data_IF_772372124749
#
_entry.id   IF_772372124749
#
_cell.length_a   1.000
_cell.length_b   1.000
_cell.length_c   1.000
_cell.angle_alpha   90.00
_cell.angle_beta   90.00
_cell.angle_gamma   90.00
#
_symmetry.space_group_name_H-M   'P 1'
#
loop_
_entity.id
_entity.type
_entity.pdbx_description
1 polymer ?
#
# COMPACT_ATOMS: atom_id res chain seq x y z
N UNK A 1 -8.85 19.20 -21.02
CA UNK A 1 -8.63 17.62 -21.27
C UNK A 1 -8.75 16.91 -19.12
N UNK A 2 -8.72 16.32 -19.23
CA UNK A 2 -8.95 15.69 -17.83
C UNK A 2 -7.77 14.77 -17.34
N UNK A 3 -6.86 15.41 -16.29
CA UNK A 3 -5.83 14.83 -15.99
C UNK A 3 -5.71 13.77 -15.40
N UNK A 4 -5.30 12.90 -16.33
CA UNK A 4 -5.62 11.31 -16.09
C UNK A 4 -4.75 10.78 -14.66
N UNK A 5 -5.39 10.35 -14.00
CA UNK A 5 -5.63 10.46 -12.07
C UNK A 5 -4.03 9.59 -12.50
N UNK A 6 -3.11 9.71 -11.42
CA UNK A 6 -1.88 8.76 -11.48
C UNK A 6 -2.79 7.68 -10.89
N UNK A 7 -2.24 6.23 -10.92
CA UNK A 7 -2.13 5.28 -10.01
C UNK A 7 -0.98 5.19 -9.06
N UNK A 8 -1.81 4.74 -8.25
CA UNK A 8 -0.75 4.56 -6.55
C UNK A 8 -0.34 2.69 -6.14
N UNK A 9 0.73 3.01 -5.74
CA UNK A 9 1.03 1.40 -5.70
C UNK A 9 0.73 1.52 -4.17
N UNK A 10 -0.14 0.27 -4.02
CA UNK A 10 -0.74 -0.29 -2.91
C UNK A 10 0.06 -2.11 -2.59
N UNK A 11 -0.33 -2.04 -1.00
CA UNK A 11 0.43 -3.12 -0.24
C UNK A 11 -1.66 -3.91 0.23
N UNK A 12 -1.50 -5.19 -0.56
CA UNK A 12 -2.86 -5.91 0.55
C UNK A 12 -1.45 -6.57 1.45
N UNK A 13 -1.85 -6.77 3.03
CA UNK A 13 -1.64 -7.28 3.95
C UNK A 13 -2.75 -8.17 4.34
N UNK A 14 -1.50 -9.26 5.42
CA UNK A 14 -2.63 -10.42 6.09
C UNK A 14 -2.29 -9.76 7.34
N UNK A 15 -3.24 -9.83 8.24
CA UNK A 15 -2.66 -9.66 10.04
C UNK A 15 -2.92 -10.91 10.23
N UNK A 16 -2.39 -11.00 11.92
CA UNK A 16 -2.03 -12.43 12.69
C UNK A 16 -3.46 -13.04 12.55
N UNK A 17 -4.73 -12.10 12.82
CA UNK A 17 -5.87 -12.61 12.92
C UNK A 17 -6.76 -13.34 11.72
N UNK A 18 -5.95 -13.27 10.36
CA UNK A 18 -6.14 -13.78 9.57
C UNK A 18 -6.77 -12.79 8.38
N UNK A 19 -7.57 -11.82 8.99
CA UNK A 19 -8.21 -10.93 8.05
C UNK A 19 -7.24 -9.98 7.32
N UNK A 20 -7.34 -9.58 6.03
CA UNK A 20 -6.53 -9.06 4.75
C UNK A 20 -7.43 -7.49 4.91
N UNK A 21 -6.40 -6.50 4.78
CA UNK A 21 -6.80 -5.26 4.31
C UNK A 21 -5.26 -4.64 2.93
N UNK A 22 -6.27 -3.41 2.03
CA UNK A 22 -4.95 -2.96 1.45
C UNK A 22 -5.06 -1.39 1.80
N UNK A 23 -3.48 -1.35 1.57
CA UNK A 23 -3.46 0.50 2.14
C UNK A 23 -2.51 0.74 1.02
N UNK A 24 -2.50 2.05 0.39
CA UNK A 24 -2.09 2.51 -0.09
C UNK A 24 -0.67 2.57 0.50
N UNK A 25 0.58 2.42 -0.34
CA UNK A 25 1.93 2.71 -0.27
C UNK A 25 2.16 4.57 0.17
N UNK A 26 2.89 4.66 1.63
CA UNK A 26 3.27 6.10 1.78
C UNK A 26 3.70 6.81 0.27
N UNK A 27 3.02 8.21 0.45
CA UNK A 27 3.68 9.47 -0.96
C UNK A 27 5.50 9.39 -0.91
N UNK A 28 6.08 9.01 -0.07
CA UNK A 28 7.95 9.29 0.06
C UNK A 28 7.84 8.00 -1.04
N UNK A 29 7.39 7.05 -0.48
CA UNK A 29 7.57 5.57 -1.50
C UNK A 29 6.62 5.48 -2.77
N UNK A 30 5.98 6.48 -3.03
CA UNK A 30 5.48 6.57 -4.54
C UNK A 30 6.67 6.79 -5.50
N UNK A 31 7.46 7.36 -5.27
CA UNK A 31 8.37 7.34 -6.20
C UNK A 31 9.26 6.62 -6.56
N UNK A 32 9.94 6.11 -4.95
CA UNK A 32 10.78 5.00 -5.39
C UNK A 32 10.15 3.68 -6.04
N UNK A 33 9.01 3.18 -5.62
CA UNK A 33 8.47 2.30 -6.42
C UNK A 33 7.86 2.25 -8.17
N UNK A 34 7.85 3.51 -8.39
CA UNK A 34 7.95 3.97 -9.74
C UNK A 34 9.33 3.60 -10.31
N UNK A 35 10.44 4.03 -10.16
CA UNK A 35 11.89 3.96 -10.48
C UNK A 35 12.07 2.09 -10.35
N UNK A 36 11.59 1.77 -9.09
CA UNK A 36 11.90 0.30 -8.92
C UNK A 36 11.23 -0.57 -10.14
N UNK A 37 9.67 -0.19 -10.49
CA UNK A 37 8.91 -1.13 -11.51
C UNK A 37 9.85 -0.33 -13.11
N UNK A 38 10.06 0.37 -13.45
CA UNK A 38 10.63 0.44 -14.89
C UNK A 38 12.62 0.08 -14.79
N UNK A 39 12.76 -0.14 -13.54
CA UNK A 39 14.25 -0.55 -13.97
C UNK A 39 13.83 -2.72 -13.64
N UNK A 40 13.15 -2.80 -13.50
CA UNK A 40 12.11 -4.41 -13.25
C UNK A 40 11.50 -4.87 -13.20
N UNK A 41 10.61 -4.26 -14.75
CA UNK A 41 9.45 -4.57 -15.21
C UNK A 41 8.48 -5.87 -15.07
N UNK A 42 9.12 -7.03 -15.34
CA UNK A 42 8.77 -8.23 -14.98
C UNK A 42 8.55 -8.85 -13.34
N UNK A 43 9.02 -8.38 -12.37
CA UNK A 43 9.26 -9.11 -10.79
C UNK A 43 8.96 -7.70 -10.03
N UNK A 44 8.73 -6.08 -10.49
CA UNK A 44 8.42 -5.48 -9.27
C UNK A 44 8.04 -5.71 -8.12
N UNK A 45 6.62 -6.22 -8.70
CA UNK A 45 5.17 -6.93 -7.36
C UNK A 45 5.99 -7.33 -6.50
N UNK A 46 6.97 -8.31 -6.70
CA UNK A 46 7.33 -9.09 -5.44
C UNK A 46 8.60 -8.58 -4.74
N UNK A 47 8.98 -7.34 -4.77
CA UNK A 47 10.08 -6.89 -3.93
C UNK A 47 9.88 -6.73 -2.38
N UNK A 48 8.18 -6.06 -2.13
CA UNK A 48 7.59 -6.71 -0.80
C UNK A 48 7.33 -7.76 -0.28
N UNK A 49 7.22 -8.80 -1.37
CA UNK A 49 6.10 -10.21 -0.78
C UNK A 49 6.94 -10.43 0.23
N UNK A 50 6.55 -11.07 1.68
CA UNK A 50 6.76 -11.72 2.81
C UNK A 50 7.53 -10.80 3.73
N UNK A 51 7.31 -9.84 3.13
CA UNK A 51 7.58 -8.25 4.01
C UNK A 51 6.67 -8.14 4.83
N UNK A 52 7.55 -8.22 6.83
CA UNK A 52 6.67 -7.70 7.80
C UNK A 52 6.33 -6.13 7.73
N UNK A 53 5.35 -5.31 7.57
CA UNK A 53 5.23 -4.29 7.67
C UNK A 53 3.96 -3.71 9.10
N UNK A 54 4.23 -2.42 9.52
CA UNK A 54 3.28 -2.08 10.88
C UNK A 54 2.02 -1.53 9.79
N UNK A 55 1.43 -2.13 10.18
CA UNK A 55 -0.41 -0.94 10.28
C UNK A 55 -0.88 -0.63 11.24
N UNK A 56 -1.49 0.31 10.67
CA UNK A 56 -2.22 1.00 11.65
C UNK A 56 -3.61 -0.17 12.26
N UNK A 57 -3.88 -0.03 13.17
CA UNK A 57 -5.08 -0.75 13.86
C UNK A 57 -6.50 -0.47 14.24
N UNK A 58 -6.80 1.20 13.77
CA UNK A 58 -7.98 2.29 13.49
C UNK A 58 -7.56 3.06 12.58
N UNK A 59 -8.44 3.64 12.41
CA UNK A 59 -8.11 5.21 11.52
C UNK A 59 -7.52 6.06 11.94
N UNK A 60 -6.27 6.68 11.08
CA UNK A 60 -5.57 7.88 11.94
C UNK A 60 -6.73 9.18 12.18
N UNK A 61 -6.46 9.80 12.90
CA UNK A 61 -7.64 10.92 13.44
C UNK A 61 -6.28 12.60 13.96
N UNK A 62 -7.09 13.46 13.75
CA UNK A 62 -6.23 14.46 14.74
C UNK A 62 -5.82 14.10 15.67
N UNK A 63 -4.61 15.21 15.97
CA UNK A 63 -3.81 14.43 17.07
C UNK A 63 -3.52 12.87 18.11
N UNK A 64 -4.01 12.61 16.65
CA UNK A 64 -4.67 10.86 17.36
C UNK A 64 -2.92 9.79 16.27
N UNK A 65 -2.42 8.97 17.42
CA UNK A 65 -1.85 8.40 16.92
C UNK A 65 -2.35 7.06 16.74
N UNK A 66 -3.02 6.00 15.91
CA UNK A 66 -3.47 4.86 16.23
C UNK A 66 -2.20 3.92 16.95
N UNK A 67 -2.66 2.48 17.74
CA UNK A 67 -1.94 1.36 17.85
C UNK A 67 -1.75 0.68 16.58
N UNK A 68 -0.67 0.47 16.39
CA UNK A 68 0.32 -0.25 15.72
C UNK A 68 0.65 -1.48 15.52
N UNK A 69 0.37 -2.98 14.59
CA UNK A 69 0.23 -4.10 14.67
C UNK A 69 1.10 -4.40 13.25
N UNK A 70 1.81 -5.62 13.56
CA UNK A 70 2.55 -6.12 12.15
C UNK A 70 1.49 -7.20 11.48
N UNK A 71 1.75 -6.68 10.39
CA UNK A 71 1.11 -7.54 9.38
C UNK A 71 2.49 -8.39 8.08
N UNK A 72 1.48 -9.35 7.08
CA UNK A 72 2.23 -9.78 6.37
C UNK A 72 2.00 -9.21 5.11
N UNK A 73 2.93 -8.81 4.18
CA UNK A 73 2.23 -8.20 2.78
C UNK A 73 2.61 -9.70 1.88
N UNK A 74 1.27 -9.73 1.25
CA UNK A 74 1.46 -10.95 0.50
C UNK A 74 1.05 -10.40 -1.07
N UNK A 75 0.61 -9.70 -1.61
CA UNK A 75 1.15 -8.84 -2.87
C UNK A 75 1.47 -7.27 -2.76
N UNK A 76 2.02 -6.85 -3.84
CA UNK A 76 2.05 -5.07 -4.22
C UNK A 76 1.08 -5.57 -5.49
N UNK A 77 -0.14 -4.12 -5.73
CA UNK A 77 -0.34 -3.86 -6.50
C UNK A 77 -0.44 -2.80 -7.07
N UNK A 78 -0.80 -2.04 -8.17
CA UNK A 78 -1.45 -0.82 -8.53
C UNK A 78 -2.80 -0.43 -8.61
N UNK A 79 -3.37 0.61 -8.12
CA UNK A 79 -4.82 0.60 -7.85
C UNK A 79 -5.13 2.33 -8.30
N UNK A 80 -6.59 2.67 -9.37
CA UNK A 80 -6.72 4.19 -9.48
C UNK A 80 -6.81 4.55 -8.11
N UNK A 81 -6.75 5.76 -7.96
CA UNK A 81 -6.97 6.77 -6.85
C UNK A 81 -8.70 6.45 -6.28
N UNK A 82 -9.19 6.93 -7.58
CA UNK A 82 -10.74 6.48 -6.76
C UNK A 82 -10.75 5.52 -5.79
N UNK A 83 -10.11 3.88 -6.63
CA UNK A 83 -10.54 3.15 -5.88
C UNK A 83 -10.48 3.01 -3.86
N UNK A 84 -9.07 3.67 -4.19
CA UNK A 84 -8.81 3.65 -2.43
C UNK A 84 -9.62 5.08 -1.20
N UNK A 85 -10.03 5.54 -2.41
CA UNK A 85 -10.95 6.59 -1.43
C UNK A 85 -11.98 6.12 -0.67
N UNK A 86 -12.62 5.11 -1.36
CA UNK A 86 -13.88 4.58 -0.56
C UNK A 86 -13.11 3.05 -0.06
N UNK A 87 -11.49 2.41 0.30
CA UNK A 87 -11.51 1.55 1.08
C UNK A 87 -10.92 2.33 2.65
N UNK A 88 -11.12 3.78 2.69
CA UNK A 88 -10.95 4.73 4.25
C UNK A 88 -12.32 4.41 4.58
#
# INVERSE_FOLDING_TARGET
MAKKKRKKFCVRVRCLNGRSYQFPLPNDLQKAMWQYKVENPTNWFDLLSQALINIPTKEYRENYQPPMTVALVEKIGSSPQVVLDHLR
#
